data_IF_344300848951
#
_entry.id   IF_344300848951
#
_cell.length_a   1.000
_cell.length_b   1.000
_cell.length_c   1.000
_cell.angle_alpha   90.00
_cell.angle_beta   90.00
_cell.angle_gamma   90.00
#
_symmetry.space_group_name_H-M   'P 1'
#
loop_
_entity.id
_entity.type
_entity.pdbx_description
1 polymer ?
#
# COMPACT_ATOMS: atom_id res chain seq x y z
N UNK A 1 18.22 55.14 11.13
CA UNK A 1 18.40 53.75 11.10
C UNK A 1 20.14 53.50 9.78
N UNK A 2 21.08 53.51 11.21
CA UNK A 2 22.43 53.06 10.12
C UNK A 2 22.51 52.57 9.14
N UNK A 3 23.51 52.39 8.59
CA UNK A 3 23.38 51.47 7.00
C UNK A 3 24.14 50.10 7.15
N UNK A 4 24.75 49.99 9.07
CA UNK A 4 25.10 49.14 9.69
C UNK A 4 23.85 48.21 10.03
N UNK A 5 22.91 48.58 10.48
CA UNK A 5 21.67 48.01 10.84
C UNK A 5 20.26 47.51 9.34
N UNK A 6 20.67 48.06 8.08
CA UNK A 6 20.22 47.79 7.19
C UNK A 6 20.96 46.37 6.46
N UNK A 7 22.72 46.42 6.97
CA UNK A 7 23.40 45.32 5.90
C UNK A 7 23.06 43.78 7.00
N UNK A 8 23.10 44.55 8.52
CA UNK A 8 22.95 43.77 9.19
C UNK A 8 21.67 42.63 9.40
N UNK A 9 20.46 43.54 8.80
CA UNK A 9 19.45 42.53 8.57
C UNK A 9 18.99 42.07 7.23
N UNK A 10 19.61 42.49 6.46
CA UNK A 10 19.61 41.94 4.80
C UNK A 10 20.53 40.47 5.01
N UNK A 11 21.29 40.33 6.24
CA UNK A 11 22.79 39.48 6.08
C UNK A 11 21.63 38.21 7.26
N UNK A 12 21.05 38.73 7.85
CA UNK A 12 20.02 37.85 8.72
C UNK A 12 18.52 37.35 7.85
N UNK A 13 18.31 37.77 6.73
CA UNK A 13 17.49 37.56 5.84
C UNK A 13 17.87 36.76 4.88
N UNK A 14 19.15 36.83 4.37
CA UNK A 14 20.00 36.11 3.37
C UNK A 14 19.88 34.09 3.72
N UNK A 15 21.00 34.41 5.46
CA UNK A 15 20.71 33.27 5.96
C UNK A 15 20.08 32.70 6.21
N UNK A 16 18.32 33.30 6.56
CA UNK A 16 17.52 32.51 7.05
C UNK A 16 16.71 32.34 6.06
N UNK A 17 16.65 32.09 4.86
CA UNK A 17 16.21 32.12 3.55
C UNK A 17 17.33 30.96 3.08
N UNK A 18 18.56 30.69 3.19
CA UNK A 18 19.14 29.46 2.87
C UNK A 18 19.07 28.38 3.95
N UNK A 19 18.43 28.78 5.28
CA UNK A 19 18.26 27.82 6.04
C UNK A 19 17.03 27.30 5.71
N UNK A 20 16.04 27.91 5.80
CA UNK A 20 14.45 28.14 5.48
C UNK A 20 14.49 26.93 4.02
N UNK A 21 15.56 26.95 3.04
CA UNK A 21 15.19 26.70 1.80
C UNK A 21 16.29 24.97 1.63
N UNK A 22 17.01 25.20 3.08
CA UNK A 22 17.65 23.78 3.08
C UNK A 22 16.33 22.68 3.92
N UNK A 23 15.71 23.32 4.88
CA UNK A 23 15.01 22.44 5.73
C UNK A 23 13.66 22.03 4.63
N UNK A 24 12.95 22.75 3.94
CA UNK A 24 12.34 23.38 3.10
C UNK A 24 12.78 21.53 1.83
N UNK A 25 13.94 21.60 1.15
CA UNK A 25 14.38 20.50 0.39
C UNK A 25 14.10 19.43 1.13
N UNK A 26 15.13 18.83 2.70
CA UNK A 26 14.92 17.79 2.99
C UNK A 26 13.38 17.10 3.66
N UNK A 27 12.72 18.39 3.66
CA UNK A 27 11.07 17.77 3.85
C UNK A 27 10.54 17.10 2.91
N UNK A 28 10.68 18.18 1.99
CA UNK A 28 10.21 17.80 0.28
C UNK A 28 10.54 16.32 -0.03
N UNK A 29 12.14 16.05 0.14
CA UNK A 29 12.59 14.71 -0.63
C UNK A 29 11.83 13.42 0.59
N UNK A 30 11.78 14.12 2.18
CA UNK A 30 11.29 13.15 2.70
C UNK A 30 9.75 12.50 2.43
N UNK A 31 8.97 13.55 2.31
CA UNK A 31 7.81 13.38 1.66
C UNK A 31 7.52 12.65 0.20
N UNK A 32 7.93 12.95 -0.32
CA UNK A 32 8.32 12.42 -1.38
C UNK A 32 8.62 11.14 -1.83
N UNK A 33 9.23 10.47 -1.10
CA UNK A 33 9.78 9.08 -0.21
C UNK A 33 8.77 8.57 0.09
N UNK A 34 8.09 9.03 1.18
CA UNK A 34 7.20 8.50 1.98
C UNK A 34 5.56 8.53 0.76
N UNK A 35 5.49 9.34 -0.13
CA UNK A 35 4.33 8.83 -1.48
C UNK A 35 5.10 8.17 -2.26
N UNK A 36 5.78 7.99 -3.12
CA UNK A 36 6.32 7.26 -3.82
C UNK A 36 6.14 5.36 -2.56
N UNK A 37 6.29 5.59 -1.68
CA UNK A 37 6.16 4.01 -0.41
C UNK A 37 4.84 3.85 -0.75
N UNK A 38 4.18 4.97 -0.22
CA UNK A 38 2.54 4.33 -0.16
C UNK A 38 1.97 4.26 -1.84
N UNK A 39 2.06 5.11 -2.66
CA UNK A 39 1.88 4.87 -4.42
C UNK A 39 2.14 3.32 -4.09
N UNK A 40 3.56 2.66 -4.44
CA UNK A 40 4.18 1.51 -4.73
C UNK A 40 3.63 0.25 -3.60
N UNK A 41 3.08 0.75 -2.27
CA UNK A 41 2.45 -0.26 -1.78
C UNK A 41 0.56 -0.35 -2.10
N UNK A 42 -0.25 0.81 -2.58
CA UNK A 42 -1.38 0.73 -3.06
C UNK A 42 -1.33 0.01 -3.91
N UNK A 43 -0.52 0.22 -4.91
CA UNK A 43 -0.58 -0.54 -6.78
C UNK A 43 -0.70 -2.31 -6.30
N UNK A 44 0.67 -2.50 -5.62
CA UNK A 44 0.72 -3.59 -5.11
C UNK A 44 -0.08 -4.38 -4.15
N UNK A 45 -0.97 -3.33 -3.55
CA UNK A 45 -2.05 -3.93 -2.62
C UNK A 45 -3.30 -4.49 -3.54
N UNK A 46 -3.75 -3.32 -4.83
CA UNK A 46 -4.84 -3.67 -5.65
C UNK A 46 -4.52 -5.19 -6.29
N UNK A 47 -3.36 -4.80 -6.91
CA UNK A 47 -2.96 -6.39 -7.33
C UNK A 47 -2.81 -7.62 -6.37
N UNK A 48 -2.80 -7.59 -5.23
CA UNK A 48 -3.06 -9.10 -4.16
C UNK A 48 -4.39 -9.11 -4.22
N UNK A 49 -4.83 -7.94 -4.32
CA UNK A 49 -6.96 -8.26 -4.21
C UNK A 49 -7.24 -9.20 -5.38
N UNK A 50 -6.85 -8.63 -6.36
CA UNK A 50 -7.56 -9.30 -7.51
C UNK A 50 -7.18 -10.75 -7.61
N UNK A 51 -6.42 -10.88 -6.53
CA UNK A 51 -5.30 -12.53 -7.32
C UNK A 51 -6.08 -12.91 -5.88
N UNK A 52 -6.33 -12.37 -4.93
CA UNK A 52 -7.23 -13.44 -3.83
C UNK A 52 -8.41 -13.70 -4.37
N UNK A 53 -9.11 -12.64 -4.62
CA UNK A 53 -10.54 -12.85 -5.32
C UNK A 53 -10.61 -13.93 -5.79
N UNK A 54 -9.62 -14.12 -7.46
CA UNK A 54 -9.35 -14.76 -8.00
C UNK A 54 -9.18 -16.47 -7.35
N UNK A 55 -8.80 -16.33 -6.29
CA UNK A 55 -8.51 -17.72 -5.93
C UNK A 55 -9.84 -18.18 -5.48
N UNK A 56 -10.75 -17.27 -4.48
CA UNK A 56 -11.89 -17.58 -4.30
C UNK A 56 -12.85 -18.81 -5.03
N UNK A 57 -12.39 -17.96 -6.59
CA UNK A 57 -13.96 -18.56 -7.56
C UNK A 57 -13.04 -18.49 -9.02
N UNK A 58 -11.73 -19.71 -8.76
CA UNK A 58 -10.76 -19.53 -9.95
C UNK A 58 -11.59 -19.80 -11.18
N UNK A 59 -12.32 -20.23 -11.52
CA UNK A 59 -12.70 -20.74 -12.69
C UNK A 59 -13.74 -19.85 -13.61
N UNK A 60 -14.22 -18.42 -12.58
CA UNK A 60 -15.07 -17.61 -13.31
C UNK A 60 -13.80 -16.39 -13.21
N UNK A 61 -12.93 -16.47 -12.57
CA UNK A 61 -12.20 -15.70 -12.77
C UNK A 61 -10.72 -15.56 -13.57
N UNK A 62 -11.14 -16.69 -14.21
CA UNK A 62 -9.28 -16.88 -14.89
C UNK A 62 -9.41 -16.52 -16.54
N UNK A 63 -10.77 -15.47 -17.25
CA UNK A 63 -10.63 -15.20 -18.12
C UNK A 63 -10.10 -13.80 -17.95
N UNK A 64 -10.96 -13.35 -16.84
CA UNK A 64 -10.59 -11.85 -16.20
C UNK A 64 -9.18 -11.64 -16.03
N UNK A 65 -8.44 -12.89 -15.64
CA UNK A 65 -6.52 -12.92 -14.86
C UNK A 65 -5.80 -12.01 -16.25
N UNK A 66 -6.60 -13.55 -17.54
CA UNK A 66 -6.12 -13.56 -18.63
C UNK A 66 -5.95 -12.31 -19.49
N UNK A 67 -7.27 -11.35 -19.22
CA UNK A 67 -7.61 -10.19 -19.95
C UNK A 67 -6.63 -9.12 -19.12
N UNK A 68 -5.86 -9.24 -18.05
CA UNK A 68 -5.26 -8.33 -17.16
C UNK A 68 -4.17 -8.81 -17.63
N UNK A 69 -3.46 -9.45 -18.48
CA UNK A 69 -2.35 -10.07 -18.90
C UNK A 69 -1.43 -10.93 -18.02
N UNK A 70 -2.37 -11.95 -17.67
CA UNK A 70 -1.75 -12.91 -16.53
C UNK A 70 -2.00 -13.90 -17.09
N UNK A 71 -1.65 -14.07 -18.30
CA UNK A 71 -1.81 -15.57 -19.50
C UNK A 71 -1.54 -16.57 -18.93
N UNK A 72 -0.31 -16.38 -17.48
CA UNK A 72 0.73 -17.67 -17.17
C UNK A 72 -0.23 -18.44 -16.04
N UNK A 73 -1.11 -18.00 -15.31
CA UNK A 73 -2.15 -18.73 -14.55
C UNK A 73 -3.21 -19.45 -14.79
N UNK A 74 -2.91 -20.55 -15.62
CA UNK A 74 -3.99 -21.56 -15.79
C UNK A 74 -4.07 -22.39 -15.10
N UNK A 75 -3.63 -22.57 -14.02
CA UNK A 75 -3.84 -23.63 -12.84
C UNK A 75 -4.51 -23.02 -11.13
N UNK A 76 -5.36 -23.76 -10.66
CA UNK A 76 -4.88 -22.88 -9.23
C UNK A 76 -3.30 -22.95 -8.51
N UNK A 77 -2.75 -23.87 -9.07
CA UNK A 77 -1.56 -24.19 -8.58
C UNK A 77 -0.33 -22.76 -8.94
N UNK A 78 -0.99 -22.35 -10.28
CA UNK A 78 -0.01 -21.01 -10.77
C UNK A 78 -0.39 -19.34 -10.21
N UNK A 79 -2.04 -19.72 -9.04
CA UNK A 79 -1.98 -18.70 -8.68
C UNK A 79 -1.70 -18.64 -6.94
N UNK A 80 -1.70 -19.93 -6.99
CA UNK A 80 -1.28 -20.24 -5.48
C UNK A 80 0.56 -19.58 -5.21
N UNK A 81 1.18 -20.31 -6.39
CA UNK A 81 2.75 -19.38 -6.35
C UNK A 81 2.62 -18.49 -6.92
N UNK A 82 1.99 -17.62 -7.05
CA UNK A 82 1.94 -16.25 -7.56
C UNK A 82 1.42 -15.60 -6.62
N UNK A 83 0.61 -15.91 -5.56
CA UNK A 83 0.34 -15.44 -4.30
C UNK A 83 1.36 -15.73 -3.04
N UNK A 84 2.29 -16.51 -3.46
CA UNK A 84 3.48 -16.67 -2.72
C UNK A 84 4.51 -16.07 -2.53
N UNK A 85 4.62 -15.78 -3.88
CA UNK A 85 5.30 -14.73 -4.81
C UNK A 85 5.52 -13.39 -4.29
N UNK A 86 3.73 -12.85 -4.13
CA UNK A 86 3.69 -11.28 -3.82
C UNK A 86 3.38 -11.54 -2.43
N UNK A 87 3.17 -12.62 -1.43
CA UNK A 87 3.15 -12.85 0.13
C UNK A 87 5.23 -11.93 0.55
N UNK A 88 6.11 -12.58 -0.50
CA UNK A 88 7.52 -12.84 0.06
C UNK A 88 8.09 -11.26 -0.64
N UNK A 89 7.25 -10.28 -1.49
CA UNK A 89 7.84 -9.19 -1.92
C UNK A 89 6.88 -8.29 -1.13
N UNK A 90 5.76 -8.63 0.09
CA UNK A 90 5.15 -8.10 0.65
C UNK A 90 5.98 -7.65 1.75
N UNK A 91 6.95 -8.32 2.31
CA UNK A 91 7.87 -8.30 3.40
C UNK A 91 8.44 -7.18 3.54
N UNK A 92 8.94 -7.12 2.19
CA UNK A 92 9.84 -5.03 2.13
C UNK A 92 8.58 -4.04 2.53
N UNK A 93 7.24 -3.99 2.32
CA UNK A 93 6.90 -2.85 2.70
C UNK A 93 5.84 -3.09 2.97
N UNK A 94 4.74 -4.24 3.59
CA UNK A 94 3.46 -4.37 4.26
C UNK A 94 3.61 -4.46 5.65
N UNK A 95 2.69 -4.13 6.41
CA UNK A 95 2.98 -4.43 7.73
C UNK A 95 2.32 -5.67 8.74
N UNK A 96 3.22 -5.95 9.44
CA UNK A 96 2.66 -7.28 10.34
C UNK A 96 1.46 -7.79 10.34
N UNK A 97 0.69 -6.87 10.38
CA UNK A 97 -1.11 -7.62 10.34
C UNK A 97 -1.45 -7.85 8.76
N UNK A 98 -0.58 -7.51 7.87
CA UNK A 98 -1.54 -7.56 6.55
C UNK A 98 -0.35 -8.68 6.19
N UNK A 99 0.65 -9.12 6.33
CA UNK A 99 1.70 -10.22 6.19
C UNK A 99 0.71 -11.52 7.26
N UNK A 100 0.90 -11.23 8.29
CA UNK A 100 -0.31 -11.90 9.20
C UNK A 100 -1.60 -12.59 8.80
N UNK A 101 -2.43 -11.89 8.59
CA UNK A 101 -3.44 -11.87 7.30
C UNK A 101 -3.14 -13.45 6.03
N UNK A 102 -2.12 -12.12 5.35
CA UNK A 102 -2.02 -13.14 3.99
C UNK A 102 -1.73 -14.50 4.22
N UNK A 103 -1.01 -14.61 4.89
CA UNK A 103 -0.18 -16.14 5.81
C UNK A 103 -1.16 -16.71 5.89
N UNK A 104 -2.08 -16.13 6.59
CA UNK A 104 -3.03 -17.25 7.09
C UNK A 104 -4.41 -17.63 6.16
N UNK A 105 -4.94 -17.00 5.27
CA UNK A 105 -5.47 -16.58 4.07
C UNK A 105 -4.66 -17.85 3.02
N UNK A 106 -3.72 -17.73 2.69
CA UNK A 106 -2.86 -18.88 2.09
C UNK A 106 -2.83 -20.32 2.36
N UNK A 107 -2.93 -20.53 4.10
CA UNK A 107 -3.06 -21.65 4.38
C UNK A 107 -4.46 -22.50 4.83
N UNK A 108 -5.67 -21.53 4.66
CA UNK A 108 -6.63 -21.94 4.58
C UNK A 108 -7.89 -20.49 4.03
N UNK A 109 -8.15 -20.88 2.78
CA UNK A 109 -8.40 -19.37 2.25
C UNK A 109 -10.11 -19.65 2.39
N UNK A 110 -10.27 -18.42 2.28
CA UNK A 110 -12.07 -18.20 2.56
C UNK A 110 -12.29 -16.71 2.01
N UNK A 111 -13.27 -16.49 2.28
CA UNK A 111 -14.13 -15.05 1.83
C UNK A 111 -13.98 -14.19 3.18
N UNK A 112 -13.74 -14.80 4.07
CA UNK A 112 -14.11 -14.12 5.43
C UNK A 112 -12.55 -13.12 5.62
N UNK A 113 -11.75 -14.39 5.43
CA UNK A 113 -10.41 -13.82 5.57
C UNK A 113 -9.95 -13.18 4.46
N UNK A 114 -10.28 -13.10 3.38
CA UNK A 114 -10.36 -12.20 2.08
C UNK A 114 -10.07 -10.68 2.96
N UNK A 115 -11.57 -10.52 3.27
CA UNK A 115 -11.87 -9.47 3.54
C UNK A 115 -11.33 -8.57 5.25
N UNK A 116 -10.90 -9.61 5.90
CA UNK A 116 -9.86 -9.59 6.73
C UNK A 116 -8.37 -8.79 6.17
N UNK A 117 -7.96 -9.39 5.04
CA UNK A 117 -6.63 -9.13 4.25
C UNK A 117 -6.85 -7.65 4.00
N UNK A 118 -8.28 -7.48 3.38
CA UNK A 118 -8.53 -6.14 2.49
C UNK A 118 -8.60 -5.04 4.11
N UNK A 119 -9.61 -4.71 4.97
CA UNK A 119 -9.36 -4.07 6.12
C UNK A 119 -7.81 -3.56 6.35
N UNK A 120 -7.07 -4.96 7.29
CA UNK A 120 -5.34 -4.56 7.31
C UNK A 120 -5.03 -4.08 6.08
N UNK A 121 -4.85 -4.31 4.62
CA UNK A 121 -4.54 -3.69 3.77
C UNK A 121 -4.88 -2.16 3.92
N UNK A 122 -6.29 -1.42 4.05
CA UNK A 122 -6.54 -0.55 4.08
C UNK A 122 -5.76 0.31 5.40
N UNK A 123 -6.00 -0.37 6.57
CA UNK A 123 -5.56 0.34 7.86
C UNK A 123 -3.98 0.51 7.14
N UNK A 124 -3.34 0.20 6.88
CA UNK A 124 -2.13 0.19 6.58
C UNK A 124 -1.83 0.72 5.51
N UNK A 125 -2.81 1.15 4.39
CA UNK A 125 -2.69 2.33 3.98
C UNK A 125 -2.98 3.92 4.05
N UNK A 126 -4.22 3.67 4.91
CA UNK A 126 -4.85 5.05 5.37
C UNK A 126 -5.02 5.53 6.72
N UNK A 127 -4.31 4.69 7.60
CA UNK A 127 -4.55 4.74 9.28
C UNK A 127 -5.92 4.30 9.65
N UNK A 128 -7.11 4.49 9.19
CA UNK A 128 -8.31 4.00 9.53
C UNK A 128 -8.80 2.64 9.58
N UNK A 129 -9.80 2.58 10.44
CA UNK A 129 -10.22 0.90 10.61
C UNK A 129 -11.75 0.75 10.62
N UNK A 130 -12.27 -0.26 9.53
CA UNK A 130 -13.35 -0.94 9.20
C UNK A 130 -13.85 -2.26 10.32
N UNK A 131 -14.80 -2.65 10.65
CA UNK A 131 -15.12 -3.62 11.28
C UNK A 131 -15.84 -4.75 10.22
N UNK A 132 -14.92 -6.08 10.59
CA UNK A 132 -15.33 -7.03 9.64
C UNK A 132 -16.73 -7.13 9.89
N UNK A 133 -17.59 -6.98 10.69
CA UNK A 133 -19.08 -7.15 11.24
C UNK A 133 -19.64 -6.24 10.40
N UNK A 134 -18.95 -4.37 10.12
CA UNK A 134 -19.91 -3.66 9.34
C UNK A 134 -19.72 -4.42 7.68
N UNK A 135 -18.59 -4.96 7.51
CA UNK A 135 -18.58 -5.40 6.02
C UNK A 135 -20.06 -6.55 5.52
N UNK A 136 -19.72 -7.59 6.78
CA UNK A 136 -20.33 -8.76 6.48
C UNK A 136 -21.97 -8.71 6.42
N UNK A 137 -22.04 -7.34 6.97
CA UNK A 137 -23.64 -6.87 6.97
C UNK A 137 -24.07 -6.10 6.27
N UNK A 138 -22.97 -5.91 5.51
CA UNK A 138 -23.54 -5.01 3.82
C UNK A 138 -23.65 -6.20 2.60
N UNK A 139 -23.16 -7.46 3.05
CA UNK A 139 -23.12 -8.31 1.92
C UNK A 139 -24.12 -9.03 2.25
N UNK A 140 -25.23 -9.08 3.22
CA UNK A 140 -25.92 -10.08 3.17
C UNK A 140 -27.75 -9.26 3.40
N UNK A 141 -26.99 -7.95 2.65
CA UNK A 141 -28.64 -7.42 2.19
C UNK A 141 -28.80 -6.85 0.81
#
# INVERSE_FOLDING_TARGET
MTLENVASTLALLGIGGLLGTYFRILWERKNSALLQKQEFKEVRYKCVIILLLAYLDFEKSKTHLHRQGRENINTLQDLEDELLTEWNNMILFASEEVLFAMKQFLKNPSYEKFIHIAINMRKDLWGGSISLKSILKMNTD
#
